data_IF_026780504056
#
_entry.id   IF_026780504056
#
_cell.length_a   1.000
_cell.length_b   1.000
_cell.length_c   1.000
_cell.angle_alpha   90.00
_cell.angle_beta   90.00
_cell.angle_gamma   90.00
#
_symmetry.space_group_name_H-M   'P 1'
#
loop_
_entity.id
_entity.type
_entity.pdbx_description
1 polymer ?
#
# COMPACT_ATOMS: atom_id res chain seq x y z
N UNK A 1 -53.99 11.52 -32.42
CA UNK A 1 -52.98 10.80 -31.03
C UNK A 1 -51.86 10.10 -32.28
N UNK A 2 -50.74 10.50 -31.85
CA UNK A 2 -49.89 9.65 -32.76
C UNK A 2 -48.46 9.80 -31.45
N UNK A 3 -48.05 8.48 -30.39
CA UNK A 3 -47.27 8.05 -29.69
C UNK A 3 -46.28 8.05 -30.43
N UNK A 4 -45.12 8.56 -30.35
CA UNK A 4 -43.76 8.58 -30.88
C UNK A 4 -43.28 7.28 -29.87
N UNK A 5 -42.20 6.40 -30.71
CA UNK A 5 -42.08 5.24 -29.66
C UNK A 5 -39.95 5.72 -28.99
N UNK A 6 -40.58 5.46 -28.02
CA UNK A 6 -39.30 6.47 -26.68
C UNK A 6 -38.33 5.13 -26.82
N UNK A 7 -37.44 6.01 -27.59
CA UNK A 7 -35.41 5.03 -27.85
C UNK A 7 -35.10 5.00 -26.55
N UNK A 8 -34.67 3.34 -25.80
CA UNK A 8 -34.05 3.19 -24.95
C UNK A 8 -32.39 3.79 -24.93
N UNK A 9 -32.02 4.59 -24.21
CA UNK A 9 -30.36 4.62 -24.04
C UNK A 9 -29.74 3.38 -24.32
N UNK A 10 -28.58 3.60 -24.65
CA UNK A 10 -27.67 2.46 -24.64
C UNK A 10 -27.21 2.17 -23.75
N UNK A 11 -26.85 1.06 -23.34
CA UNK A 11 -26.05 0.41 -22.13
C UNK A 11 -24.85 1.16 -22.15
N UNK A 12 -24.13 1.50 -21.95
CA UNK A 12 -22.91 1.85 -21.41
C UNK A 12 -21.99 1.20 -20.96
N UNK A 13 -21.36 -0.17 -21.89
CA UNK A 13 -20.31 -0.94 -20.82
C UNK A 13 -19.22 -0.50 -20.90
N UNK A 14 -19.07 0.74 -20.78
CA UNK A 14 -17.80 1.02 -20.52
C UNK A 14 -16.86 1.20 -18.76
N UNK A 15 -16.47 0.48 -18.15
CA UNK A 15 -15.27 0.72 -17.11
C UNK A 15 -15.07 -0.56 -16.59
N UNK A 16 -15.38 -1.85 -16.52
CA UNK A 16 -14.97 -2.89 -15.56
C UNK A 16 -13.92 -3.93 -16.29
N UNK A 17 -12.84 -2.60 -16.87
CA UNK A 17 -11.46 -3.39 -17.15
C UNK A 17 -10.55 -3.26 -16.47
N UNK A 18 -10.49 -2.15 -15.43
CA UNK A 18 -9.57 -1.98 -14.52
C UNK A 18 -9.31 -2.34 -13.15
N UNK A 19 -10.41 -2.61 -12.78
CA UNK A 19 -10.66 -3.65 -11.61
C UNK A 19 -9.86 -4.93 -11.27
N UNK A 20 -10.49 -5.69 -12.55
CA UNK A 20 -9.44 -7.34 -12.14
C UNK A 20 -8.18 -7.83 -12.09
N UNK A 21 -7.04 -6.64 -12.17
CA UNK A 21 -6.01 -6.98 -12.49
C UNK A 21 -5.09 -7.21 -11.13
N UNK A 22 -5.72 -5.88 -10.42
CA UNK A 22 -5.04 -5.87 -9.14
C UNK A 22 -5.32 -6.06 -8.11
N UNK A 23 -6.70 -7.00 -7.71
CA UNK A 23 -6.94 -7.63 -7.01
C UNK A 23 -6.53 -9.06 -6.75
N UNK A 24 -5.88 -9.22 -8.29
CA UNK A 24 -5.18 -11.11 -8.45
C UNK A 24 -3.64 -10.83 -7.64
N UNK A 25 -2.89 -9.68 -7.34
CA UNK A 25 -1.47 -9.83 -6.63
C UNK A 25 -2.11 -9.56 -5.21
N UNK A 26 -2.77 -8.84 -4.60
CA UNK A 26 -3.12 -8.78 -3.28
C UNK A 26 -3.44 -10.27 -2.75
N UNK A 27 -4.02 -10.95 -3.57
CA UNK A 27 -4.08 -12.38 -3.35
C UNK A 27 -3.24 -13.13 -3.53
N UNK A 28 -2.66 -13.17 -4.08
CA UNK A 28 -1.94 -13.99 -4.92
C UNK A 28 -0.18 -13.81 -3.72
N UNK A 29 0.43 -12.61 -3.22
CA UNK A 29 0.68 -11.79 -1.92
C UNK A 29 1.01 -12.61 -0.58
N UNK A 30 -0.23 -12.36 -0.67
CA UNK A 30 -1.17 -12.94 0.59
C UNK A 30 -0.40 -14.22 1.25
N UNK A 31 -0.51 -14.98 0.71
CA UNK A 31 0.07 -16.71 1.28
C UNK A 31 1.65 -16.59 1.13
N UNK A 32 2.43 -14.97 0.76
CA UNK A 32 3.76 -14.84 0.66
C UNK A 32 4.18 -14.65 1.99
N UNK A 33 3.04 -13.33 2.44
CA UNK A 33 3.34 -12.59 3.55
C UNK A 33 3.20 -13.45 4.80
N UNK A 34 2.24 -14.42 4.72
CA UNK A 34 1.63 -15.50 6.10
C UNK A 34 3.13 -16.33 5.43
N UNK A 35 3.47 -16.91 5.00
CA UNK A 35 4.79 -17.79 4.92
C UNK A 35 5.82 -17.13 5.58
N UNK A 36 6.49 -15.69 4.82
CA UNK A 36 7.32 -15.06 5.63
C UNK A 36 7.30 -14.16 7.41
N UNK A 37 5.97 -14.36 7.86
CA UNK A 37 5.16 -14.30 9.09
C UNK A 37 5.56 -15.74 10.46
N UNK A 38 5.45 -16.56 9.44
CA UNK A 38 5.12 -18.26 9.99
C UNK A 38 7.19 -18.61 9.88
N UNK A 39 7.56 -18.13 9.27
CA UNK A 39 9.24 -18.17 9.40
C UNK A 39 9.72 -16.97 10.23
N UNK A 40 9.28 -16.28 10.12
CA UNK A 40 9.93 -15.21 11.33
C UNK A 40 9.23 -15.44 12.68
N UNK A 41 8.42 -16.31 12.59
CA UNK A 41 7.87 -16.94 14.25
C UNK A 41 8.74 -17.96 14.66
N UNK A 42 9.30 -18.59 13.72
CA UNK A 42 10.06 -19.97 13.78
C UNK A 42 11.50 -19.34 13.91
N UNK A 43 12.00 -18.38 13.47
CA UNK A 43 13.19 -17.62 13.57
C UNK A 43 13.50 -17.04 14.72
N UNK A 44 11.81 -16.45 15.65
CA UNK A 44 11.71 -15.66 16.97
C UNK A 44 11.73 -17.10 17.93
N UNK A 45 11.60 -18.14 17.91
CA UNK A 45 11.96 -19.14 18.55
C UNK A 45 12.96 -19.88 18.69
N UNK A 46 14.31 -20.12 18.09
CA UNK A 46 15.52 -20.34 17.69
C UNK A 46 15.94 -18.95 18.07
N UNK A 47 15.99 -17.57 18.07
CA UNK A 47 16.10 -16.88 18.81
C UNK A 47 16.32 -16.65 20.16
N UNK A 48 15.14 -17.21 20.79
CA UNK A 48 14.78 -16.82 22.16
C UNK A 48 15.82 -18.02 22.78
N UNK A 49 15.53 -19.71 22.10
CA UNK A 49 16.48 -20.77 22.73
C UNK A 49 18.10 -20.11 22.27
N UNK A 50 18.74 -19.47 21.62
CA UNK A 50 20.18 -18.97 21.54
C UNK A 50 20.03 -17.99 22.79
N UNK A 51 19.35 -17.72 23.85
CA UNK A 51 19.35 -16.90 25.03
C UNK A 51 19.12 -15.29 24.17
N UNK A 52 19.48 -14.70 23.50
CA UNK A 52 19.03 -13.05 22.40
C UNK A 52 17.61 -12.82 23.21
N UNK A 53 17.29 -12.17 24.69
CA UNK A 53 16.27 -12.07 24.62
C UNK A 53 15.61 -10.30 24.45
N UNK A 54 16.40 -9.66 23.73
CA UNK A 54 16.33 -8.39 23.39
C UNK A 54 16.11 -8.49 21.47
N UNK A 55 16.82 -9.19 20.58
CA UNK A 55 16.65 -9.58 19.62
C UNK A 55 15.06 -10.30 19.30
N UNK A 56 15.09 -11.33 20.23
CA UNK A 56 13.29 -11.90 20.37
C UNK A 56 12.12 -11.20 20.81
N UNK A 57 12.40 -9.75 21.55
CA UNK A 57 11.77 -9.21 21.89
C UNK A 57 11.02 -8.14 20.70
N UNK A 58 12.08 -7.81 19.74
CA UNK A 58 11.93 -6.89 18.58
C UNK A 58 11.40 -7.38 17.69
N UNK A 59 12.04 -9.38 17.22
CA UNK A 59 10.84 -10.11 16.84
C UNK A 59 9.62 -10.06 16.66
N UNK A 60 9.05 -10.51 18.73
CA UNK A 60 8.18 -10.68 18.85
C UNK A 60 7.15 -9.50 18.46
N UNK A 61 8.03 -8.09 17.80
CA UNK A 61 6.85 -6.96 18.22
C UNK A 61 6.95 -6.79 16.63
N UNK A 62 7.69 -7.40 15.69
CA UNK A 62 7.22 -7.21 14.48
C UNK A 62 6.39 -8.06 14.18
N UNK A 63 6.12 -9.33 14.65
CA UNK A 63 5.33 -10.40 14.23
C UNK A 63 3.92 -9.75 15.08
N UNK A 64 3.78 -9.20 16.03
CA UNK A 64 2.32 -8.61 16.36
C UNK A 64 2.08 -7.38 15.28
N UNK A 65 2.73 -6.70 14.78
CA UNK A 65 2.26 -5.75 14.15
C UNK A 65 1.78 -6.63 12.74
N UNK A 66 2.67 -7.61 12.14
CA UNK A 66 2.48 -8.56 11.11
C UNK A 66 1.13 -9.09 11.59
N UNK A 67 0.95 -9.65 12.23
CA UNK A 67 -0.66 -10.43 12.59
C UNK A 67 -1.57 -9.17 12.44
N UNK A 68 -1.38 -8.30 13.33
CA UNK A 68 -2.51 -7.22 12.98
C UNK A 68 -2.67 -6.53 11.76
N UNK A 69 -1.63 -6.56 10.84
CA UNK A 69 -1.93 -6.51 9.24
C UNK A 69 -2.66 -7.06 8.53
N UNK A 70 -2.40 -8.61 8.85
CA UNK A 70 -3.37 -10.11 8.59
C UNK A 70 -4.87 -9.65 9.09
N UNK A 71 -4.78 -9.62 10.52
CA UNK A 71 -6.62 -9.37 11.39
C UNK A 71 -7.27 -8.50 10.86
N UNK A 72 -6.69 -7.32 10.70
CA UNK A 72 -7.65 -5.88 10.91
C UNK A 72 -8.27 -5.79 9.19
N UNK A 73 -7.65 -6.50 7.92
CA UNK A 73 -7.99 -6.35 6.83
C UNK A 73 -8.84 -7.57 7.12
N UNK A 74 -10.26 -7.49 6.33
CA UNK A 74 -11.28 -7.89 5.95
C UNK A 74 -11.30 -8.46 4.85
N UNK A 75 -10.34 -9.67 5.11
CA UNK A 75 -10.04 -10.76 4.02
C UNK A 75 -8.76 -9.89 3.05
N UNK A 76 -8.12 -9.03 2.71
CA UNK A 76 -7.37 -8.64 2.10
C UNK A 76 -6.14 -8.30 3.35
N UNK A 77 -5.00 -7.98 3.18
CA UNK A 77 -3.80 -7.29 3.77
C UNK A 77 -4.16 -5.75 3.85
N UNK A 78 -3.95 -4.84 5.31
CA UNK A 78 -4.35 -3.75 5.40
C UNK A 78 -3.23 -2.89 4.97
N UNK A 79 -3.47 -1.77 3.64
CA UNK A 79 -2.38 -1.89 3.66
C UNK A 79 -1.06 -0.18 4.63
N UNK A 80 -1.87 0.12 5.76
CA UNK A 80 -1.13 0.98 6.64
C UNK A 80 -0.76 0.19 7.52
N UNK A 81 -1.18 -0.81 8.18
CA UNK A 81 -0.28 -2.47 9.10
C UNK A 81 0.70 -2.78 8.07
N UNK A 82 0.37 -2.95 6.53
CA UNK A 82 1.78 -3.25 6.21
C UNK A 82 2.64 -2.89 6.10
N UNK A 83 2.43 -1.08 6.16
CA UNK A 83 3.24 -0.34 5.76
C UNK A 83 4.49 0.09 7.10
N UNK A 84 3.63 -0.29 8.33
CA UNK A 84 4.31 0.28 9.61
C UNK A 84 4.97 -1.34 9.43
N UNK A 85 4.64 -3.08 9.46
CA UNK A 85 4.88 -3.69 9.65
C UNK A 85 6.31 -4.00 8.31
N UNK A 86 6.34 -3.23 7.66
CA UNK A 86 7.74 -3.27 6.27
C UNK A 86 8.32 -2.61 6.98
N UNK A 87 8.27 -1.45 7.26
CA UNK A 87 9.17 -0.44 7.94
C UNK A 87 9.75 -0.65 9.70
N UNK A 88 9.08 -1.37 10.37
CA UNK A 88 9.40 -1.94 11.92
C UNK A 88 10.28 -3.67 10.89
N UNK A 89 9.85 -4.41 10.04
CA UNK A 89 10.95 -5.23 9.66
C UNK A 89 12.54 -4.98 9.38
N UNK A 90 12.39 -3.57 8.39
CA UNK A 90 13.75 -2.83 7.93
C UNK A 90 14.25 -2.53 9.09
N UNK A 91 14.33 -1.72 9.82
CA UNK A 91 15.09 -1.23 11.14
C UNK A 91 15.52 -2.52 12.04
N UNK A 92 14.48 -3.68 12.36
CA UNK A 92 15.01 -4.41 13.00
C UNK A 92 15.39 -5.50 12.31
N UNK A 93 15.85 -5.69 10.95
CA UNK A 93 16.76 -6.42 10.11
C UNK A 93 18.38 -5.20 9.55
N UNK A 94 18.18 -4.46 10.21
CA UNK A 94 19.44 -3.70 10.17
C UNK A 94 20.07 -3.74 11.11
N UNK A 95 19.13 -3.99 12.44
CA UNK A 95 20.02 -4.18 13.53
C UNK A 95 20.57 -5.73 13.80
N UNK A 96 19.76 -6.50 13.33
CA UNK A 96 20.32 -7.73 13.47
C UNK A 96 21.40 -7.74 12.02
N UNK A 97 21.89 -7.26 11.06
CA UNK A 97 22.64 -6.89 10.67
C UNK A 97 23.70 -6.47 11.03
N UNK A 98 23.68 -5.70 11.64
CA UNK A 98 24.29 -5.02 12.57
C UNK A 98 25.41 -5.91 13.88
N UNK A 99 23.92 -6.42 14.44
CA UNK A 99 24.52 -7.63 15.09
C UNK A 99 25.30 -8.80 14.47
N UNK A 100 25.01 -8.96 13.30
CA UNK A 100 25.68 -9.88 12.41
C UNK A 100 27.34 -9.79 12.29
N UNK A 101 27.49 -8.76 11.81
CA UNK A 101 29.00 -8.03 11.06
C UNK A 101 29.53 -7.99 12.48
N UNK A 102 28.86 -7.22 14.05
CA UNK A 102 29.73 -7.80 15.28
C UNK A 102 30.66 -8.83 15.10
N UNK A 103 29.16 -10.31 15.30
CA UNK A 103 29.70 -10.79 15.53
C UNK A 103 30.96 -11.95 14.56
N UNK A 104 31.30 -11.51 13.53
CA UNK A 104 32.23 -11.53 12.42
C UNK A 104 33.13 -11.12 12.63
N UNK A 105 33.50 -9.68 12.89
CA UNK A 105 34.71 -9.08 13.22
C UNK A 105 35.30 -9.61 14.43
N UNK A 106 34.37 -10.07 15.47
CA UNK A 106 35.03 -10.58 16.71
C UNK A 106 35.30 -11.75 16.67
N UNK A 107 34.79 -12.98 16.10
CA UNK A 107 35.21 -14.24 15.45
C UNK A 107 36.43 -14.22 14.78
N UNK A 108 36.93 -13.24 13.73
CA UNK A 108 37.78 -13.42 13.16
C UNK A 108 39.13 -12.59 14.01
N UNK A 109 39.12 -11.24 14.89
CA UNK A 109 39.81 -10.64 15.93
C UNK A 109 40.21 -12.37 16.61
N UNK A 110 39.47 -13.31 17.21
CA UNK A 110 39.44 -13.77 18.27
C UNK A 110 40.35 -14.74 17.53
N UNK A 111 40.46 -15.34 16.38
CA UNK A 111 40.95 -16.29 15.35
C UNK A 111 42.13 -16.08 15.04
N UNK A 112 42.44 -14.76 14.78
CA UNK A 112 43.96 -14.60 14.16
C UNK A 112 44.30 -14.44 15.72
N UNK A 113 43.88 -13.90 17.25
CA UNK A 113 44.18 -14.27 18.00
C UNK A 113 44.93 -15.50 18.39
N UNK A 114 44.05 -16.75 18.04
CA UNK A 114 44.31 -17.98 17.96
C UNK A 114 44.86 -18.99 16.66
N UNK A 115 46.01 -18.23 16.13
CA UNK A 115 46.28 -19.06 15.00
C UNK A 115 47.08 -20.51 15.12
N UNK A 116 46.16 -21.62 15.98
CA UNK A 116 46.60 -22.69 16.46
C UNK A 116 45.31 -23.85 16.56
N UNK A 117 44.14 -23.18 15.72
CA UNK A 117 43.18 -24.45 15.38
C UNK A 117 42.56 -24.73 13.98
N UNK A 118 43.28 -26.11 13.73
CA UNK A 118 43.82 -26.65 12.16
C UNK A 118 42.73 -27.84 12.23
N UNK A 119 41.59 -27.49 12.95
CA UNK A 119 40.22 -28.54 12.80
C UNK A 119 39.44 -27.41 12.41
N UNK A 120 38.50 -28.05 11.78
CA UNK A 120 37.23 -27.06 11.43
C UNK A 120 35.97 -27.25 12.25
N UNK A 121 36.20 -26.18 13.31
CA UNK A 121 35.00 -25.99 13.73
C UNK A 121 34.23 -24.69 13.39
N UNK A 122 33.11 -25.27 12.61
CA UNK A 122 31.87 -24.80 11.88
C UNK A 122 30.92 -24.34 13.21
N UNK A 123 30.85 -24.71 14.40
CA UNK A 123 30.49 -24.44 15.20
C UNK A 123 30.10 -22.96 15.75
N UNK A 124 31.54 -22.40 15.14
CA UNK A 124 31.48 -20.72 15.67
C UNK A 124 30.84 -19.34 14.64
N UNK A 125 30.74 -20.49 13.36
CA UNK A 125 29.90 -19.30 12.36
C UNK A 125 28.88 -19.54 12.43
N UNK A 126 27.89 -20.75 12.87
CA UNK A 126 26.86 -20.59 13.21
C UNK A 126 25.93 -19.75 13.66
N UNK A 127 26.15 -19.27 14.91
CA UNK A 127 25.83 -17.81 15.55
C UNK A 127 25.83 -16.64 14.77
N UNK A 128 26.71 -16.22 13.82
CA UNK A 128 26.66 -15.08 12.98
C UNK A 128 25.52 -15.49 11.55
N UNK A 129 25.95 -16.82 10.92
CA UNK A 129 24.77 -17.39 10.31
C UNK A 129 23.83 -17.02 10.20
N UNK A 130 22.89 -17.59 11.66
CA UNK A 130 21.89 -17.42 12.05
C UNK A 130 21.21 -15.82 12.13
N UNK A 131 21.99 -14.57 12.77
CA UNK A 131 21.92 -13.33 12.52
C UNK A 131 21.67 -12.55 11.17
N UNK A 132 22.51 -13.33 10.23
CA UNK A 132 22.77 -13.08 8.41
C UNK A 132 21.10 -13.70 8.36
N UNK A 133 20.91 -14.80 8.35
CA UNK A 133 19.65 -15.28 7.17
C UNK A 133 18.73 -14.21 8.33
N UNK A 134 18.37 -14.23 9.47
CA UNK A 134 17.53 -13.38 10.42
C UNK A 134 17.27 -12.22 9.95
N UNK A 135 17.88 -11.32 9.61
CA UNK A 135 18.55 -10.13 8.69
C UNK A 135 17.87 -9.99 7.37
N UNK A 136 18.26 -11.57 6.94
CA UNK A 136 17.83 -11.48 4.93
C UNK A 136 16.08 -11.93 5.34
N UNK A 137 16.21 -12.27 5.94
CA UNK A 137 13.96 -12.79 6.04
C UNK A 137 13.79 -11.49 6.72
N UNK A 138 14.31 -10.55 7.41
CA UNK A 138 13.47 -9.57 7.81
C UNK A 138 13.24 -8.38 6.83
N UNK A 139 14.56 -7.99 6.16
CA UNK A 139 14.72 -7.74 4.29
C UNK A 139 13.52 -8.08 3.63
N UNK A 140 13.77 -9.20 3.24
CA UNK A 140 12.75 -10.25 2.48
C UNK A 140 11.38 -9.56 2.58
N UNK A 141 10.96 -9.77 4.13
CA UNK A 141 9.41 -9.19 4.33
C UNK A 141 9.17 -7.86 4.11
N UNK A 142 10.26 -7.00 5.07
CA UNK A 142 10.17 -5.34 4.43
C UNK A 142 10.09 -5.22 2.91
N UNK A 143 10.63 -5.92 1.86
CA UNK A 143 10.42 -5.98 0.63
C UNK A 143 9.02 -6.02 0.11
N UNK A 144 8.44 -7.14 0.40
CA UNK A 144 7.41 -7.69 0.34
C UNK A 144 5.89 -6.79 0.57
N UNK A 145 6.12 -6.18 1.85
CA UNK A 145 5.46 -5.27 2.55
C UNK A 145 5.72 -4.10 1.94
N UNK A 146 6.88 -3.71 1.41
CA UNK A 146 6.96 -2.65 0.54
C UNK A 146 6.12 -2.66 -0.86
N UNK A 147 6.42 -3.30 -1.73
CA UNK A 147 5.45 -4.06 -2.92
C UNK A 147 3.68 -3.86 -2.50
N UNK A 148 3.48 -4.68 -1.27
CA UNK A 148 2.08 -4.88 -1.17
C UNK A 148 1.62 -3.35 -1.06
N UNK A 149 2.82 -2.36 0.01
CA UNK A 149 2.30 -0.65 0.32
C UNK A 149 1.92 0.07 -1.13
N UNK A 150 2.96 -0.18 -1.75
CA UNK A 150 3.06 0.92 -3.41
C UNK A 150 2.14 0.18 -4.09
N UNK A 151 1.42 -1.05 -4.00
CA UNK A 151 0.24 -1.48 -4.74
C UNK A 151 -0.61 -0.63 -4.68
N UNK A 152 -0.86 -0.48 -3.05
CA UNK A 152 -1.99 0.12 -2.68
C UNK A 152 -2.22 1.83 -2.84
N UNK A 153 -0.89 1.95 -2.84
CA UNK A 153 -0.53 3.49 -2.71
C UNK A 153 -0.88 4.39 -4.14
N UNK A 154 -0.63 3.15 -4.84
CA UNK A 154 -0.68 3.98 -7.00
C UNK A 154 -2.54 3.61 -7.11
N UNK A 155 -3.18 2.95 -5.73
CA UNK A 155 -4.21 3.15 -5.99
C UNK A 155 -4.88 4.31 -5.62
N UNK A 156 -5.01 4.64 -4.69
CA UNK A 156 -5.43 6.20 -3.74
C UNK A 156 -5.13 7.51 -5.08
N UNK A 157 -4.04 7.49 -5.66
CA UNK A 157 -3.27 8.42 -6.53
C UNK A 157 -4.42 8.35 -7.62
N UNK A 158 -4.73 7.26 -8.09
CA UNK A 158 -5.97 7.07 -9.33
C UNK A 158 -7.49 7.35 -8.28
N UNK A 159 -7.74 6.73 -7.67
CA UNK A 159 -8.93 7.22 -6.89
C UNK A 159 -9.18 8.23 -6.28
N UNK A 160 -8.19 8.80 -5.75
CA UNK A 160 -8.27 10.51 -5.51
C UNK A 160 -8.84 11.51 -6.18
N UNK A 161 -8.05 11.34 -7.49
CA UNK A 161 -8.30 11.87 -8.89
C UNK A 161 -10.16 11.47 -9.39
N UNK A 162 -10.43 10.53 -9.22
CA UNK A 162 -11.54 10.22 -10.21
C UNK A 162 -12.86 10.24 -8.81
N UNK A 163 -12.46 10.03 -7.63
CA UNK A 163 -13.33 10.09 -6.73
C UNK A 163 -13.53 11.76 -6.48
N UNK A 164 -12.72 12.41 -6.60
CA UNK A 164 -13.11 13.92 -6.80
C UNK A 164 -13.52 14.26 -8.24
N UNK A 165 -14.54 13.46 -9.14
CA UNK A 165 -14.74 14.44 -10.35
C UNK A 165 -16.37 13.39 -10.04
N UNK A 166 -16.92 12.39 -9.83
CA UNK A 166 -18.31 12.05 -9.34
C UNK A 166 -18.84 11.25 -8.66
N UNK A 167 -19.17 11.35 -7.24
CA UNK A 167 -20.43 10.31 -6.69
C UNK A 167 -21.41 10.31 -8.08
N UNK A 168 -21.75 8.63 -8.03
CA UNK A 168 -22.74 8.72 -9.54
C UNK A 168 -23.40 9.78 -9.45
N UNK A 169 -24.13 10.14 -8.01
CA UNK A 169 -25.29 11.06 -7.99
C UNK A 169 -24.49 12.74 -8.33
N UNK A 170 -23.46 12.77 -7.88
CA UNK A 170 -23.04 14.37 -8.61
C UNK A 170 -22.66 13.93 -9.85
N UNK A 171 -22.47 13.39 -10.56
CA UNK A 171 -22.77 13.17 -11.82
C UNK A 171 -24.06 13.58 -12.54
N UNK A 172 -24.94 12.59 -11.83
CA UNK A 172 -26.47 12.95 -12.26
C UNK A 172 -26.80 13.93 -12.16
N UNK A 173 -26.81 14.84 -11.07
CA UNK A 173 -26.93 16.23 -10.74
C UNK A 173 -26.33 16.89 -11.86
N UNK A 174 -25.07 17.09 -12.20
CA UNK A 174 -23.88 17.71 -13.31
C UNK A 174 -24.62 17.59 -14.62
N UNK A 175 -25.15 16.39 -14.93
CA UNK A 175 -25.58 16.44 -16.30
C UNK A 175 -26.94 16.80 -16.43
N UNK A 176 -27.88 16.86 -15.07
CA UNK A 176 -29.09 17.39 -15.43
C UNK A 176 -29.58 18.68 -15.53
N UNK A 177 -28.48 19.59 -14.79
CA UNK A 177 -27.72 20.56 -14.64
C UNK A 177 -27.31 21.19 -16.15
N UNK A 178 -26.57 21.06 -16.86
CA UNK A 178 -26.08 20.76 -17.81
C UNK A 178 -27.41 20.86 -19.28
N UNK A 179 -27.96 19.86 -18.83
CA UNK A 179 -28.99 19.85 -19.79
C UNK A 179 -30.11 20.40 -19.91
N UNK A 180 -30.49 21.19 -18.53
CA UNK A 180 -31.31 22.37 -18.05
C UNK A 180 -30.39 23.65 -19.03
N UNK A 181 -29.34 23.52 -18.64
CA UNK A 181 -28.71 24.84 -19.26
C UNK A 181 -28.81 24.97 -20.66
N UNK A 182 -28.65 24.10 -21.25
CA UNK A 182 -28.50 24.42 -23.19
C UNK A 182 -29.62 24.00 -23.46
N UNK A 183 -31.02 23.97 -22.89
CA UNK A 183 -32.47 24.46 -23.16
C UNK A 183 -32.46 25.64 -22.98
N UNK A 184 -32.16 26.34 -22.68
CA UNK A 184 -32.13 27.79 -21.94
C UNK A 184 -31.33 28.94 -23.27
N UNK A 185 -30.86 28.24 -23.95
CA UNK A 185 -29.73 28.66 -24.93
C UNK A 185 -30.35 28.63 -26.08
N UNK A 186 -31.91 28.23 -26.89
CA UNK A 186 -32.70 28.31 -27.91
C UNK A 186 -32.30 29.66 -27.99
N UNK A 187 -32.03 29.76 -28.98
CA UNK A 187 -31.90 31.72 -29.30
C UNK A 187 -33.53 31.50 -30.31
N UNK A 188 -34.47 31.56 -29.16
CA UNK A 188 -35.80 32.49 -29.88
C UNK A 188 -35.66 33.66 -30.83
N UNK A 189 -35.29 33.56 -32.07
CA UNK A 189 -35.51 34.80 -32.75
C UNK A 189 -36.79 35.69 -32.67
N UNK A 190 -36.52 37.17 -32.11
CA UNK A 190 -36.94 38.36 -31.78
C UNK A 190 -37.91 38.53 -30.60
N UNK A 191 -37.07 39.37 -29.52
CA UNK A 191 -37.94 38.98 -28.34
C UNK A 191 -37.86 40.91 -28.03
N UNK A 192 -38.48 41.97 -28.63
CA UNK A 192 -37.65 42.60 -28.06
C UNK A 192 -37.60 43.59 -26.65
N UNK A 193 -37.83 42.37 -26.07
CA UNK A 193 -37.22 43.00 -24.07
C UNK A 193 -35.72 43.37 -23.75
N UNK A 194 -34.89 43.69 -24.95
CA UNK A 194 -33.30 43.66 -24.85
C UNK A 194 -33.66 45.54 -24.65
N UNK A 195 -34.57 46.40 -24.97
CA UNK A 195 -34.64 47.71 -24.55
C UNK A 195 -34.59 48.20 -23.59
N UNK A 196 -35.22 47.33 -21.77
CA UNK A 196 -35.58 47.12 -20.64
C UNK A 196 -34.34 47.46 -19.77
N UNK A 197 -33.05 47.11 -20.25
CA UNK A 197 -31.32 47.52 -19.68
C UNK A 197 -30.43 47.82 -20.38
N UNK A 198 -30.90 49.46 -20.69
CA UNK A 198 -29.95 50.27 -21.62
C UNK A 198 -30.02 51.19 -20.41
N UNK A 199 -29.47 50.76 -18.77
CA UNK A 199 -29.04 51.76 -18.13
C UNK A 199 -28.51 52.87 -18.22
N UNK A 200 -28.33 54.19 -18.64
CA UNK A 200 -28.17 55.12 -18.38
C UNK A 200 -26.65 55.36 -17.13
N UNK A 201 -25.46 55.01 -17.34
CA UNK A 201 -24.66 55.75 -15.70
C UNK A 201 -24.83 57.09 -16.02
N UNK A 202 -25.92 58.06 -14.91
CA UNK A 202 -25.25 59.09 -14.57
C UNK A 202 -23.90 59.23 -13.77
N UNK A 203 -23.27 60.25 -14.41
CA UNK A 203 -22.02 60.71 -13.54
C UNK A 203 -22.53 61.81 -12.80
N UNK A 204 -22.10 61.75 -11.22
CA UNK A 204 -22.12 62.64 -10.59
C UNK A 204 -21.36 63.73 -11.19
N UNK A 205 -21.43 65.42 -10.82
CA UNK A 205 -20.36 66.24 -10.48
C UNK A 205 -19.63 66.51 -9.44
#
# INVERSE_FOLDING_TARGET
MVGSPQSAPPAVEEGSLGNASSSSFSRQARPWFILLLLLSVVFLAIRWRMGDAHGALLMFAVCAVGVLALTVGTGTVDPVYSGYFGLMAFVSGLLDLNLAIEQILWSEWKQWHHQALLKGDLSGVAKPAMYLACSALQLASAFVAYLLYKECEGFEDFDTEESLLANADQARIYNAVLSHGAATLRPTASDPMKAAFAGHSHKLP
#
